data_IF_738270281882
#
_entry.id   IF_738270281882
#
_cell.length_a   1.000
_cell.length_b   1.000
_cell.length_c   1.000
_cell.angle_alpha   90.00
_cell.angle_beta   90.00
_cell.angle_gamma   90.00
#
_symmetry.space_group_name_H-M   'P 1'
#
loop_
_entity.id
_entity.type
_entity.pdbx_description
1 polymer ?
#
# COMPACT_ATOMS: atom_id res chain seq x y z
N UNK A 1 23.58 -14.80 -6.65
CA UNK A 1 23.82 -14.26 -5.98
C UNK A 1 22.77 -13.32 -5.60
N UNK A 2 22.50 -12.99 -3.94
CA UNK A 2 22.03 -12.31 -3.99
C UNK A 2 21.99 -10.79 -3.95
N UNK A 3 20.91 -9.99 -4.24
CA UNK A 3 21.57 -8.90 -4.25
C UNK A 3 21.59 -7.68 -3.31
N UNK A 4 22.17 -7.17 -3.26
CA UNK A 4 22.60 -5.80 -1.89
C UNK A 4 21.17 -5.55 -1.72
N UNK A 5 20.18 -5.34 -2.16
CA UNK A 5 18.56 -5.02 -2.03
C UNK A 5 17.86 -5.91 -1.55
N UNK A 6 18.38 -7.32 -1.69
CA UNK A 6 17.53 -8.63 -1.34
C UNK A 6 17.93 -8.48 0.36
N UNK A 7 19.34 -7.99 0.73
CA UNK A 7 19.89 -8.63 1.90
C UNK A 7 19.13 -7.46 2.59
N UNK A 8 18.90 -6.22 2.40
CA UNK A 8 18.64 -4.61 2.94
C UNK A 8 17.02 -4.96 2.90
N UNK A 9 16.44 -5.30 2.38
CA UNK A 9 15.36 -5.99 2.38
C UNK A 9 14.61 -6.95 3.92
N UNK A 10 15.83 -8.29 3.56
CA UNK A 10 15.81 -9.14 4.83
C UNK A 10 15.96 -8.53 6.00
N UNK A 11 16.77 -7.26 6.41
CA UNK A 11 17.23 -6.81 7.39
C UNK A 11 15.82 -6.05 8.07
N UNK A 12 14.95 -5.11 6.99
CA UNK A 12 14.16 -4.42 7.37
C UNK A 12 12.74 -5.84 7.97
N UNK A 13 12.39 -7.18 6.89
CA UNK A 13 11.90 -8.19 7.54
C UNK A 13 11.70 -8.14 9.02
N UNK A 14 13.34 -8.88 9.24
CA UNK A 14 13.65 -9.34 10.83
C UNK A 14 14.19 -8.49 11.58
N UNK A 15 13.73 -7.22 11.27
CA UNK A 15 13.63 -6.00 12.17
C UNK A 15 11.86 -5.78 12.88
N UNK A 16 11.14 -5.74 11.74
CA UNK A 16 9.63 -5.51 11.83
C UNK A 16 9.46 -6.76 12.81
N UNK A 17 9.76 -8.19 12.30
CA UNK A 17 9.35 -9.55 12.90
C UNK A 17 9.73 -9.23 14.71
N UNK A 18 11.08 -8.61 14.47
CA UNK A 18 11.76 -8.74 15.98
C UNK A 18 10.82 -7.58 16.93
N UNK A 19 10.54 -6.18 16.47
CA UNK A 19 10.06 -5.10 16.74
C UNK A 19 8.41 -5.24 17.07
N UNK A 20 7.60 -5.61 16.31
CA UNK A 20 6.21 -5.29 15.68
C UNK A 20 5.34 -6.71 15.69
N UNK A 21 6.28 -8.32 15.47
CA UNK A 21 5.22 -9.12 15.34
C UNK A 21 4.94 -9.83 16.68
N UNK A 22 3.52 -9.95 16.99
CA UNK A 22 3.69 -10.65 18.08
C UNK A 22 2.56 -11.87 18.34
N UNK A 23 1.96 -12.71 19.35
CA UNK A 23 1.50 -13.76 19.09
C UNK A 23 -0.14 -12.63 19.71
N UNK A 24 -1.28 -13.45 19.18
CA UNK A 24 -2.78 -13.10 19.62
C UNK A 24 -2.85 -13.64 20.47
N UNK A 25 -3.45 -12.67 22.23
CA UNK A 25 -3.69 -13.31 23.31
C UNK A 25 -2.77 -14.55 23.74
N UNK A 26 -1.98 -14.90 23.71
CA UNK A 26 -0.67 -16.44 23.58
C UNK A 26 -1.35 -17.77 22.91
N UNK A 27 -2.57 -17.40 21.65
CA UNK A 27 -2.89 -18.15 20.62
C UNK A 27 -1.68 -18.98 20.05
N UNK A 28 -1.64 -19.86 19.91
CA UNK A 28 -0.45 -20.31 19.19
C UNK A 28 -0.96 -20.53 17.71
N UNK A 29 0.18 -20.60 16.49
CA UNK A 29 -0.57 -20.12 14.86
C UNK A 29 -0.94 -18.87 14.80
N UNK A 30 -1.49 -17.82 15.91
CA UNK A 30 -2.01 -16.79 15.42
C UNK A 30 -0.83 -15.18 15.11
N UNK A 31 -0.80 -14.12 14.59
CA UNK A 31 0.45 -13.45 14.49
C UNK A 31 -0.14 -12.33 14.25
N UNK A 32 0.18 -10.63 15.05
CA UNK A 32 -0.43 -9.73 14.15
C UNK A 32 0.56 -8.97 14.82
N UNK A 33 0.71 -7.60 13.98
CA UNK A 33 1.83 -6.38 14.16
C UNK A 33 0.96 -5.63 15.46
N UNK A 34 1.88 -5.42 16.47
CA UNK A 34 1.97 -4.33 17.42
C UNK A 34 1.74 -2.95 16.70
N UNK A 35 1.20 -1.93 17.14
CA UNK A 35 1.08 -0.88 16.04
C UNK A 35 2.80 -0.01 16.92
N UNK A 36 3.07 -0.10 17.71
CA UNK A 36 3.89 0.79 18.26
C UNK A 36 5.60 -0.31 18.83
N UNK A 37 6.59 0.66 18.48
CA UNK A 37 8.15 -0.16 19.12
C UNK A 37 8.87 0.71 19.39
N UNK A 38 9.56 1.00 21.26
CA UNK A 38 8.90 0.27 22.28
C UNK A 38 7.21 0.22 22.26
N UNK A 39 6.44 -0.70 23.03
CA UNK A 39 5.53 -0.91 23.00
C UNK A 39 4.78 0.16 24.19
N UNK A 40 3.87 1.00 24.03
CA UNK A 40 2.98 1.77 24.73
C UNK A 40 2.14 0.83 25.37
N UNK A 41 1.33 2.20 26.48
CA UNK A 41 -0.04 1.35 27.10
C UNK A 41 -0.94 1.02 26.25
N UNK A 42 -0.94 1.91 24.88
CA UNK A 42 -1.76 2.19 23.82
C UNK A 42 -2.62 0.57 23.49
N UNK A 43 -3.94 -0.02 23.85
CA UNK A 43 -4.34 -1.39 23.70
C UNK A 43 -5.11 -1.11 21.86
N UNK A 44 -4.44 -0.36 20.88
CA UNK A 44 -5.28 0.02 19.90
C UNK A 44 -4.67 -0.68 18.55
N UNK A 45 -5.39 -1.23 17.93
CA UNK A 45 -4.97 -2.12 16.86
C UNK A 45 -5.95 -1.57 15.52
N UNK A 46 -4.78 -1.46 14.50
CA UNK A 46 -5.11 -0.82 12.74
C UNK A 46 -4.96 -1.90 11.89
N UNK A 47 -6.56 -2.28 11.68
CA UNK A 47 -6.91 -3.10 11.18
C UNK A 47 -5.83 -3.11 9.33
N UNK A 48 -6.10 -1.96 8.74
CA UNK A 48 -5.46 -1.95 7.29
C UNK A 48 -4.27 -1.80 7.58
N UNK A 49 -3.26 -1.46 8.71
CA UNK A 49 -2.23 -1.62 9.22
C UNK A 49 -1.52 -3.44 8.90
N UNK A 50 -2.50 -4.00 9.20
CA UNK A 50 -2.60 -5.55 8.86
C UNK A 50 -2.62 -6.43 8.04
N UNK A 51 -3.00 -5.21 7.07
CA UNK A 51 -3.53 -5.44 5.57
C UNK A 51 -1.94 -5.27 4.91
N UNK A 52 -1.28 -4.02 5.25
CA UNK A 52 -0.38 -3.82 4.80
C UNK A 52 1.33 -4.59 4.78
N UNK A 53 1.39 -4.89 6.67
CA UNK A 53 1.91 -6.28 7.40
C UNK A 53 1.64 -7.19 6.37
N UNK A 54 0.76 -7.88 5.99
CA UNK A 54 0.54 -9.05 5.32
C UNK A 54 1.19 -9.03 4.32
N UNK A 55 0.88 -7.81 3.10
CA UNK A 55 1.47 -7.70 2.34
C UNK A 55 3.13 -7.72 2.30
N UNK A 56 3.67 -7.22 3.08
CA UNK A 56 5.05 -7.35 3.15
C UNK A 56 5.73 -8.53 3.38
N UNK A 57 5.00 -9.20 4.30
CA UNK A 57 5.56 -11.08 4.47
C UNK A 57 5.14 -11.12 3.20
N UNK A 58 3.89 -11.18 2.86
CA UNK A 58 3.68 -11.80 0.99
C UNK A 58 5.26 -11.30 -0.09
N UNK A 59 5.34 -10.25 -0.22
CA UNK A 59 6.98 -9.72 -0.63
C UNK A 59 8.15 -10.84 0.09
N UNK A 60 7.64 -10.54 0.78
CA UNK A 60 9.60 -11.52 1.33
C UNK A 60 9.55 -13.00 1.05
N UNK A 61 8.68 -13.41 1.56
CA UNK A 61 7.92 -15.04 0.51
C UNK A 61 8.29 -14.81 -0.52
N UNK A 62 7.43 -13.88 -1.56
CA UNK A 62 7.94 -14.23 -2.85
C UNK A 62 9.65 -13.73 -3.31
N UNK A 63 10.36 -13.08 -2.63
CA UNK A 63 11.50 -12.81 -2.67
C UNK A 63 12.48 -13.99 -2.40
N UNK A 64 11.87 -14.59 -1.27
CA UNK A 64 12.82 -15.80 -1.14
C UNK A 64 11.93 -16.77 -0.43
N UNK A 65 10.99 -17.60 -0.53
CA UNK A 65 10.08 -18.70 -0.83
C UNK A 65 10.77 -19.72 0.73
N UNK A 66 10.47 -19.44 2.00
CA UNK A 66 11.21 -20.65 3.38
C UNK A 66 9.57 -20.67 3.65
N UNK A 67 9.61 -21.85 4.46
CA UNK A 67 8.51 -22.71 5.27
C UNK A 67 7.99 -21.55 6.44
N UNK A 68 8.92 -21.12 7.01
CA UNK A 68 8.85 -20.04 8.48
C UNK A 68 7.94 -18.51 8.09
N UNK A 69 8.54 -18.05 6.45
CA UNK A 69 7.83 -16.87 5.84
C UNK A 69 6.50 -17.53 5.55
N UNK A 70 5.98 -18.66 5.00
CA UNK A 70 4.74 -19.10 4.46
C UNK A 70 3.82 -19.31 5.66
N UNK A 71 4.60 -19.83 7.04
CA UNK A 71 3.54 -20.06 7.95
C UNK A 71 3.33 -18.66 8.57
N UNK A 72 4.43 -17.65 8.47
CA UNK A 72 4.01 -16.50 9.47
C UNK A 72 3.13 -15.58 8.69
N UNK A 73 2.99 -15.81 7.31
CA UNK A 73 1.85 -14.81 6.51
C UNK A 73 0.39 -15.62 6.74
N UNK A 74 0.55 -16.79 7.06
CA UNK A 74 -0.82 -18.08 7.31
C UNK A 74 -0.97 -17.80 8.64
N UNK A 75 0.19 -17.46 9.67
CA UNK A 75 -0.31 -16.86 11.15
C UNK A 75 -0.75 -15.58 11.20
N UNK A 76 -0.60 -14.59 9.76
CA UNK A 76 -1.51 -12.91 10.74
C UNK A 76 -2.62 -13.30 9.99
N UNK A 77 -2.93 -14.38 8.65
CA UNK A 77 -3.94 -14.26 8.26
C UNK A 77 -5.40 -14.70 9.39
N UNK A 78 -4.75 -15.84 9.99
CA UNK A 78 -5.47 -16.40 10.98
C UNK A 78 -5.62 -15.34 12.15
N UNK A 79 -4.45 -14.28 12.53
CA UNK A 79 -4.79 -13.72 13.79
C UNK A 79 -5.70 -12.55 13.66
N UNK A 80 -5.83 -11.62 12.01
CA UNK A 80 -6.57 -10.85 11.83
C UNK A 80 -7.91 -10.98 11.70
N UNK A 81 -7.99 -12.97 11.46
CA UNK A 81 -9.31 -13.29 11.28
C UNK A 81 -10.08 -13.66 12.71
N UNK A 82 -9.10 -14.01 13.47
CA UNK A 82 -9.72 -13.97 15.04
C UNK A 82 -9.54 -12.87 15.83
N UNK A 83 -8.94 -11.91 15.83
CA UNK A 83 -9.21 -10.32 16.22
C UNK A 83 -10.11 -9.93 15.53
N UNK A 84 -10.87 -9.91 14.64
CA UNK A 84 -11.92 -9.09 13.98
C UNK A 84 -12.58 -10.08 13.80
N UNK A 85 -13.46 -9.86 15.37
CA UNK A 85 -14.55 -10.38 15.51
C UNK A 85 -15.95 -10.48 14.16
N UNK A 86 -15.87 -9.38 13.28
CA UNK A 86 -16.81 -9.29 12.04
C UNK A 86 -16.43 -10.20 11.20
N UNK A 87 -15.55 -10.57 10.72
CA UNK A 87 -14.86 -11.25 10.12
C UNK A 87 -13.61 -10.83 9.23
N UNK A 88 -13.87 -10.46 7.98
CA UNK A 88 -12.97 -9.84 6.71
C UNK A 88 -13.38 -8.42 6.53
N UNK A 89 -14.50 -7.98 7.50
CA UNK A 89 -14.75 -6.56 6.98
C UNK A 89 -15.19 -5.61 8.09
N UNK A 90 -15.39 -4.44 7.65
CA UNK A 90 -15.34 -3.58 8.92
C UNK A 90 -16.17 -2.35 8.46
N UNK A 91 -16.24 -1.60 8.88
CA UNK A 91 -17.39 -0.06 8.62
C UNK A 91 -16.51 0.92 7.30
N UNK A 92 -15.13 0.75 7.24
CA UNK A 92 -14.22 1.23 6.78
C UNK A 92 -13.44 0.53 5.24
N UNK A 93 -14.52 1.18 4.26
CA UNK A 93 -14.33 0.29 2.76
C UNK A 93 -13.42 0.11 2.24
N UNK A 94 -11.84 1.04 2.37
CA UNK A 94 -10.98 1.55 2.13
C UNK A 94 -9.92 0.33 3.34
N UNK A 95 -10.39 -0.30 4.51
CA UNK A 95 -9.79 -1.02 4.98
C UNK A 95 -9.71 -2.57 4.65
N UNK A 96 -11.01 -2.60 3.96
CA UNK A 96 -11.62 -3.79 3.61
C UNK A 96 -11.09 -4.16 2.35
N UNK A 97 -10.75 -3.05 1.44
CA UNK A 97 -10.10 -3.22 -0.07
C UNK A 97 -8.89 -3.47 0.53
N UNK A 98 -7.93 -2.53 1.22
CA UNK A 98 -6.73 -3.09 1.41
C UNK A 98 -6.81 -4.13 1.73
N UNK A 99 -7.25 -4.98 2.43
CA UNK A 99 -7.66 -6.92 3.40
C UNK A 99 -7.60 -7.57 2.03
N UNK A 100 -8.43 -7.27 1.16
CA UNK A 100 -8.44 -7.79 -0.09
C UNK A 100 -7.56 -8.28 -1.13
N UNK A 101 -6.98 -6.87 -1.03
CA UNK A 101 -5.88 -6.64 -2.02
C UNK A 101 -4.18 -7.99 -1.47
N UNK A 102 -4.81 -7.67 0.04
CA UNK A 102 -3.43 -8.93 0.39
C UNK A 102 -3.51 -10.25 0.46
N UNK A 103 -4.91 -10.22 0.68
CA UNK A 103 -5.35 -11.43 0.51
C UNK A 103 -5.51 -12.61 -0.75
N UNK A 104 -5.92 -11.68 -1.70
CA UNK A 104 -5.49 -11.88 -3.36
C UNK A 104 -3.66 -12.02 -3.33
N UNK A 105 -3.52 -11.27 -2.99
CA UNK A 105 -1.64 -11.54 -2.99
C UNK A 105 -1.09 -12.96 -2.90
N UNK A 106 -1.64 -12.97 -1.11
CA UNK A 106 -1.29 -13.98 -0.44
C UNK A 106 -1.67 -15.90 -0.95
N UNK A 107 -3.06 -15.41 -1.45
CA UNK A 107 -3.56 -16.49 -2.36
C UNK A 107 -2.85 -17.08 -3.55
N UNK A 108 -2.44 -16.25 -4.64
CA UNK A 108 -1.89 -15.85 -5.98
C UNK A 108 -0.38 -16.53 -5.29
N UNK A 109 0.50 -15.96 -4.70
CA UNK A 109 2.22 -15.73 -4.15
C UNK A 109 2.33 -16.78 -3.30
N UNK A 110 1.43 -17.01 -2.28
CA UNK A 110 1.70 -17.85 -1.36
C UNK A 110 0.84 -19.14 -1.28
N UNK A 111 -0.03 -19.30 -1.82
CA UNK A 111 -0.69 -20.18 -1.85
C UNK A 111 -1.74 -20.23 -0.51
N UNK A 112 -1.98 -19.07 0.08
CA UNK A 112 -2.47 -19.00 1.23
C UNK A 112 -3.88 -18.73 0.56
N UNK A 113 -4.73 -19.67 1.19
CA UNK A 113 -6.26 -19.51 0.56
C UNK A 113 -7.36 -19.17 1.80
N UNK A 114 -8.40 -18.41 1.67
CA UNK A 114 -9.52 -18.28 2.71
C UNK A 114 -10.33 -18.91 2.17
N UNK A 115 -10.95 -19.22 2.04
CA UNK A 115 -12.66 -19.86 1.47
C UNK A 115 -13.37 -18.65 1.91
N UNK A 116 -14.49 -17.93 1.36
CA UNK A 116 -15.10 -16.91 1.94
C UNK A 116 -14.51 -15.66 1.78
N UNK A 117 -13.77 -15.55 2.04
CA UNK A 117 -12.82 -14.55 2.38
C UNK A 117 -12.69 -13.09 1.23
N UNK A 118 -12.70 -13.45 -0.13
CA UNK A 118 -12.72 -12.60 -1.43
C UNK A 118 -14.54 -12.38 -1.25
N UNK A 119 -15.14 -13.35 -1.27
CA UNK A 119 -16.52 -13.33 -1.33
C UNK A 119 -17.67 -12.19 -0.34
N UNK A 120 -16.79 -11.91 1.00
CA UNK A 120 -17.14 -11.28 1.65
C UNK A 120 -16.97 -9.93 1.65
N UNK A 121 -15.73 -9.81 1.16
CA UNK A 121 -15.26 -8.31 0.83
C UNK A 121 -15.70 -7.79 -0.05
N UNK A 122 -15.79 -8.69 -1.31
CA UNK A 122 -16.86 -8.23 -2.64
C UNK A 122 -18.06 -7.68 -2.19
N UNK A 123 -18.87 -8.78 -1.46
CA UNK A 123 -19.76 -8.10 -1.10
C UNK A 123 -20.25 -6.87 -0.10
N UNK A 124 -19.33 -6.78 0.65
CA UNK A 124 -18.70 -5.59 1.43
C UNK A 124 -18.97 -4.50 0.37
N UNK A 125 -17.83 -4.36 -0.46
CA UNK A 125 -17.43 -3.34 -1.49
C UNK A 125 -18.88 -2.94 -2.37
N UNK A 126 -19.51 -3.92 -2.53
CA UNK A 126 -20.93 -3.46 -3.61
C UNK A 126 -21.59 -2.63 -3.04
N UNK A 127 -21.36 -2.93 -1.50
CA UNK A 127 -22.82 -1.55 -0.81
C UNK A 127 -21.89 -0.22 -0.39
N UNK A 128 -20.44 -0.66 -0.66
CA UNK A 128 -19.84 0.83 -0.45
C UNK A 128 -19.76 1.55 -1.77
N UNK A 129 -20.02 1.07 -2.51
CA UNK A 129 -20.18 2.22 -4.36
C UNK A 129 -21.18 3.73 -4.12
N UNK A 130 -20.78 4.81 -4.21
CA UNK A 130 -21.11 5.78 -4.23
C UNK A 130 -22.25 6.32 -5.44
N UNK A 131 -23.35 7.37 -5.26
CA UNK A 131 -24.46 6.97 -6.21
C UNK A 131 -23.99 7.59 -7.55
N UNK A 132 -22.77 8.16 -7.74
CA UNK A 132 -22.54 8.45 -8.95
C UNK A 132 -21.29 8.15 -9.38
N UNK A 133 -20.92 6.97 -8.72
CA UNK A 133 -19.41 6.15 -9.24
C UNK A 133 -18.55 6.66 -7.28
N UNK A 134 -17.24 5.98 -7.62
CA UNK A 134 -16.70 5.99 -6.77
C UNK A 134 -17.10 5.31 -5.62
N UNK A 135 -15.80 5.33 -4.36
CA UNK A 135 -16.53 4.52 -3.12
C UNK A 135 -16.12 4.94 -2.03
N UNK A 136 -17.28 5.40 -1.51
CA UNK A 136 -17.57 5.75 0.34
C UNK A 136 -16.24 5.38 1.43
N UNK A 137 -15.52 6.05 1.58
CA UNK A 137 -15.10 6.15 3.35
C UNK A 137 -15.38 4.61 4.22
N UNK A 138 -16.76 5.11 4.52
CA UNK A 138 -17.06 4.45 5.77
C UNK A 138 -19.14 4.12 5.16
N UNK A 139 -18.92 3.36 6.39
CA UNK A 139 -20.68 3.26 5.85
C UNK A 139 -21.37 4.19 6.71
N UNK A 140 -22.28 4.56 6.02
CA UNK A 140 -23.68 5.97 6.50
C UNK A 140 -22.48 7.39 6.34
N UNK A 141 -21.47 7.09 5.39
CA UNK A 141 -20.71 8.59 4.86
C UNK A 141 -21.17 9.05 3.67
N UNK A 142 -20.89 10.15 3.51
CA UNK A 142 -20.86 10.79 1.92
C UNK A 142 -19.71 11.40 1.38
N UNK A 143 -18.78 11.05 2.01
CA UNK A 143 -17.25 11.13 1.55
C UNK A 143 -16.71 9.62 0.73
N UNK A 144 -16.73 10.32 -0.40
CA UNK A 144 -16.18 9.16 -1.48
C UNK A 144 -14.38 9.50 -1.50
N UNK A 145 -13.59 8.54 -1.62
CA UNK A 145 -12.36 8.91 -1.62
C UNK A 145 -11.28 7.82 -2.53
N UNK A 146 -10.15 8.32 -2.60
CA UNK A 146 -9.56 7.84 -3.41
C UNK A 146 -8.69 6.62 -2.83
N UNK A 147 -8.48 6.77 -1.39
CA UNK A 147 -7.94 5.08 -0.31
C UNK A 147 -8.89 4.29 -0.78
N UNK A 148 -10.70 4.42 -0.68
CA UNK A 148 -11.50 3.32 -1.05
C UNK A 148 -11.65 2.85 -2.32
N UNK A 149 -11.27 4.56 -3.16
CA UNK A 149 -11.86 3.88 -4.18
C UNK A 149 -11.25 3.11 -5.34
N UNK A 150 -9.46 3.29 -5.12
CA UNK A 150 -8.39 2.61 -5.57
C UNK A 150 -8.08 1.39 -5.94
N UNK A 151 -8.29 1.37 -4.38
CA UNK A 151 -7.97 -0.37 -3.77
C UNK A 151 -9.34 -1.38 -4.52
N UNK A 152 -10.59 -0.74 -4.26
CA UNK A 152 -11.54 -1.41 -4.47
C UNK A 152 -11.46 -1.63 -6.60
N UNK A 153 -11.21 -0.70 -7.04
CA UNK A 153 -10.72 -0.97 -8.48
C UNK A 153 -9.58 -1.74 -8.79
N UNK A 154 -8.67 -1.99 -8.12
CA UNK A 154 -7.92 -3.09 -8.52
C UNK A 154 -7.93 -4.33 -7.63
N UNK A 155 -8.88 -4.32 -6.67
CA UNK A 155 -9.29 -5.60 -6.29
C UNK A 155 -10.78 -5.78 -7.27
N UNK A 156 -11.43 -5.74 -8.01
CA UNK A 156 -12.31 -5.84 -8.96
C UNK A 156 -11.47 -6.01 -10.70
N UNK A 157 -10.52 -5.26 -10.54
CA UNK A 157 -9.87 -5.36 -11.93
C UNK A 157 -9.41 -7.09 -11.43
N UNK A 158 -8.61 -7.72 -11.04
CA UNK A 158 -8.23 -8.87 -10.57
C UNK A 158 -9.37 -9.80 -10.61
N UNK A 159 -10.23 -9.28 -10.54
CA UNK A 159 -11.45 -10.51 -10.80
C UNK A 159 -12.43 -10.50 -11.69
N UNK A 160 -11.58 -9.90 -13.05
CA UNK A 160 -12.90 -9.61 -14.02
C UNK A 160 -13.54 -8.98 -14.00
N UNK A 161 -13.84 -7.90 -12.96
CA UNK A 161 -15.31 -6.84 -13.11
C UNK A 161 -15.01 -5.91 -13.60
N UNK A 162 -14.02 -5.57 -15.12
CA UNK A 162 -13.14 -4.73 -15.87
C UNK A 162 -14.19 -3.84 -15.49
N UNK A 163 -15.44 -3.29 -16.04
CA UNK A 163 -16.59 -2.46 -15.93
C UNK A 163 -17.01 -1.72 -14.67
N UNK A 164 -16.92 -2.37 -13.61
CA UNK A 164 -16.85 -1.70 -12.52
C UNK A 164 -15.34 -1.24 -11.99
N UNK A 165 -13.99 -1.53 -12.27
CA UNK A 165 -13.03 -1.53 -12.03
C UNK A 165 -12.65 0.16 -12.91
N UNK A 166 -13.11 0.28 -14.29
CA UNK A 166 -13.14 1.43 -14.74
C UNK A 166 -13.55 2.37 -14.51
N UNK A 167 -15.33 2.13 -14.03
CA UNK A 167 -16.41 2.63 -13.75
C UNK A 167 -15.31 3.68 -11.73
N UNK A 168 -15.02 3.51 -11.24
CA UNK A 168 -14.35 3.63 -10.14
C UNK A 168 -12.65 4.73 -10.18
N UNK A 169 -12.13 4.54 -11.79
CA UNK A 169 -11.06 5.20 -11.77
C UNK A 169 -11.49 6.25 -12.67
N UNK A 170 -12.46 5.99 -13.86
CA UNK A 170 -13.03 6.97 -14.32
C UNK A 170 -13.51 8.36 -13.30
N UNK A 171 -13.98 7.80 -12.47
CA UNK A 171 -14.75 8.82 -11.12
C UNK A 171 -13.71 9.47 -10.91
N UNK A 172 -12.67 8.90 -10.36
CA UNK A 172 -11.14 9.54 -9.79
C UNK A 172 -11.19 10.82 -10.75
N UNK A 173 -10.68 10.33 -12.46
CA UNK A 173 -10.07 11.05 -12.72
C UNK A 173 -10.59 12.42 -12.99
N UNK A 174 -12.33 12.38 -12.98
CA UNK A 174 -13.26 12.98 -13.67
C UNK A 174 -13.21 14.66 -12.32
N UNK A 175 -13.21 13.84 -11.34
CA UNK A 175 -13.65 14.77 -9.65
C UNK A 175 -12.24 14.76 -9.31
N UNK A 176 -11.35 14.83 -9.06
CA UNK A 176 -10.37 14.65 -7.92
C UNK A 176 -9.02 15.06 -9.16
N UNK A 177 -8.52 14.98 -10.38
CA UNK A 177 -7.47 15.42 -10.99
C UNK A 177 -6.96 17.26 -10.54
N UNK A 178 -5.92 17.57 -9.60
CA UNK A 178 -5.59 18.74 -9.44
C UNK A 178 -5.12 19.01 -11.04
N UNK A 179 -5.71 20.03 -11.62
CA UNK A 179 -5.42 20.92 -13.04
C UNK A 179 -4.02 21.53 -13.31
N UNK A 180 -3.44 21.80 -11.52
CA UNK A 180 -2.10 22.35 -11.79
C UNK A 180 -0.87 21.99 -11.82
N UNK A 181 -1.44 20.58 -11.10
CA UNK A 181 -0.24 19.53 -10.59
C UNK A 181 0.04 18.23 -11.49
N UNK A 182 -1.68 17.74 -12.22
CA UNK A 182 -2.19 16.37 -12.66
C UNK A 182 -2.00 15.20 -11.17
N UNK A 183 -1.65 15.85 -10.19
CA UNK A 183 -1.88 14.66 -8.86
C UNK A 183 -3.30 14.78 -8.41
N UNK A 184 -3.84 13.47 -7.85
CA UNK A 184 -4.74 13.15 -7.71
C UNK A 184 -5.22 13.91 -6.10
N UNK A 185 -6.44 14.58 -5.61
CA UNK A 185 -6.85 14.73 -4.49
C UNK A 185 -7.55 13.26 -3.72
N UNK A 186 -7.25 13.73 -2.01
CA UNK A 186 -8.02 12.42 -1.24
C UNK A 186 -9.23 12.18 -1.75
N UNK A 187 -10.34 13.10 -1.85
CA UNK A 187 -11.58 12.87 -2.17
C UNK A 187 -12.15 13.63 -2.43
N UNK A 188 -13.56 13.38 -2.24
CA UNK A 188 -14.98 14.67 -2.09
C UNK A 188 -16.15 14.17 -1.29
N UNK A 189 -17.04 14.86 -0.72
CA UNK A 189 -18.12 15.04 -0.57
C UNK A 189 -19.26 14.82 -1.36
N UNK A 190 -20.18 13.76 -1.45
CA UNK A 190 -20.93 13.97 -2.56
C UNK A 190 -22.04 13.76 -1.87
N UNK A 191 -23.60 14.24 -2.61
CA UNK A 191 -24.66 14.33 -2.52
C UNK A 191 -25.39 13.21 -2.59
N UNK A 192 -26.56 13.42 -2.46
CA UNK A 192 -27.36 11.82 -2.44
C UNK A 192 -27.91 11.91 -4.14
N UNK A 193 -27.87 13.12 -4.81
CA UNK A 193 -27.80 12.80 -5.82
C UNK A 193 -26.97 12.50 -7.08
N UNK A 194 -25.41 12.04 -6.38
CA UNK A 194 -24.28 11.74 -6.90
C UNK A 194 -23.61 13.09 -6.95
N UNK A 195 -24.08 14.15 -7.21
CA UNK A 195 -23.51 15.59 -7.14
C UNK A 195 -22.27 15.53 -6.22
N UNK A 196 -21.18 16.06 -7.11
CA UNK A 196 -19.53 16.85 -6.17
C UNK A 196 -20.49 17.77 -5.09
N UNK A 197 -20.33 18.20 -4.17
CA UNK A 197 -20.43 19.36 -3.34
C UNK A 197 -18.96 19.46 -2.95
N UNK A 198 -18.28 19.18 -1.94
CA UNK A 198 -16.72 19.77 -1.86
C UNK A 198 -15.79 18.70 -2.15
N UNK A 199 -14.42 19.08 -3.03
CA UNK A 199 -13.04 18.41 -2.98
C UNK A 199 -12.55 18.89 -1.84
N UNK A 200 -11.97 17.36 -0.86
CA UNK A 200 -10.87 17.62 0.10
C UNK A 200 -9.71 17.72 -1.08
N UNK A 201 -8.76 18.52 -1.21
CA UNK A 201 -7.70 18.82 -1.66
C UNK A 201 -6.30 18.38 -1.40
N UNK A 202 -6.81 17.93 -0.10
CA UNK A 202 -5.06 17.28 0.65
C UNK A 202 -3.87 16.21 -0.71
N UNK A 203 -3.32 16.57 -0.63
CA UNK A 203 -2.41 15.42 -1.99
C UNK A 203 -1.69 14.49 -0.65
N UNK A 204 -1.87 13.22 -0.84
CA UNK A 204 -1.24 12.13 -0.45
C UNK A 204 -0.69 11.30 -1.73
N UNK A 205 0.83 10.72 -1.22
CA UNK A 205 1.31 9.74 -1.89
C UNK A 205 0.59 8.68 -2.29
N UNK A 206 0.00 8.05 -1.01
CA UNK A 206 -0.66 6.94 -2.01
C UNK A 206 -1.81 6.82 -2.81
N UNK A 207 -2.56 8.00 -2.94
CA UNK A 207 -3.86 8.63 -4.01
C UNK A 207 -3.40 8.29 -5.46
N UNK A 208 -2.10 8.56 -5.47
CA UNK A 208 -1.33 8.32 -6.87
C UNK A 208 -0.77 6.92 -6.90
N UNK A 209 -0.25 6.26 -5.86
CA UNK A 209 0.06 4.94 -5.65
C UNK A 209 -1.36 4.03 -6.32
N UNK A 210 -2.29 4.03 -5.78
CA UNK A 210 -3.53 3.49 -6.00
C UNK A 210 -4.47 3.30 -7.29
N UNK A 211 -4.18 4.73 -7.84
CA UNK A 211 -4.55 4.99 -9.55
C UNK A 211 -3.52 4.44 -10.58
N UNK A 212 -2.06 4.45 -9.71
CA UNK A 212 -1.26 3.69 -10.90
C UNK A 212 -1.28 2.30 -11.13
N UNK A 213 -1.70 1.39 -10.06
CA UNK A 213 -1.98 -0.03 -9.51
C UNK A 213 -3.85 0.02 -10.44
N UNK A 214 -4.35 0.47 -10.23
CA UNK A 214 -5.60 0.17 -10.68
C UNK A 214 -5.65 0.83 -12.49
N UNK A 215 -4.64 1.82 -12.92
CA UNK A 215 -4.76 1.68 -14.63
C UNK A 215 -3.94 0.64 -15.00
N UNK A 216 -3.10 0.43 -14.41
CA UNK A 216 -1.84 -1.08 -14.90
C UNK A 216 -2.95 -1.96 -15.05
N UNK A 217 -3.71 -2.45 -13.82
CA UNK A 217 -4.67 -3.89 -14.20
C UNK A 217 -5.50 -3.68 -15.03
N UNK A 218 -6.24 -2.54 -15.22
CA UNK A 218 -7.17 -2.26 -15.95
C UNK A 218 -6.11 -2.65 -17.58
N UNK A 219 -4.99 -1.36 -17.92
CA UNK A 219 -4.31 -1.59 -19.47
C UNK A 219 -3.89 -3.01 -19.42
N UNK A 220 -3.46 -3.93 -18.70
CA UNK A 220 -3.13 -4.90 -19.22
C UNK A 220 -4.19 -6.06 -19.22
N UNK A 221 -5.35 -5.73 -18.94
CA UNK A 221 -6.58 -6.75 -18.95
C UNK A 221 -7.20 -6.16 -20.51
N UNK A 222 -7.36 -5.18 -20.72
CA UNK A 222 -8.11 -4.36 -21.72
C UNK A 222 -7.56 -4.18 -22.96
N UNK A 223 -6.08 -4.27 -22.70
CA UNK A 223 -5.30 -3.18 -23.92
C UNK A 223 -5.61 -1.86 -24.29
N UNK A 224 -6.24 -1.24 -23.35
CA UNK A 224 -6.66 0.61 -23.78
C UNK A 224 -5.74 1.64 -23.67
N UNK A 225 -5.22 1.75 -25.03
CA UNK A 225 -3.83 3.37 -24.64
C UNK A 225 -4.34 3.93 -23.24
N UNK A 226 -5.66 4.20 -23.33
CA UNK A 226 -5.86 5.83 -22.32
C UNK A 226 -5.12 5.39 -20.08
N UNK A 227 -5.52 4.10 -20.28
CA UNK A 227 -4.81 4.02 -18.85
C UNK A 227 -3.15 3.45 -19.04
N UNK A 228 -2.85 3.71 -20.23
CA UNK A 228 -1.32 3.40 -19.79
C UNK A 228 -0.89 4.91 -19.77
N UNK A 229 -1.58 5.94 -20.63
CA UNK A 229 -1.45 7.18 -21.22
C UNK A 229 -1.75 8.03 -19.59
N UNK A 230 -2.70 7.55 -18.73
CA UNK A 230 -3.06 7.93 -17.77
C UNK A 230 -1.55 7.37 -16.28
N UNK A 231 -0.75 6.11 -16.69
CA UNK A 231 0.49 5.62 -15.97
C UNK A 231 1.58 6.55 -16.02
N UNK A 232 1.58 7.00 -17.31
CA UNK A 232 2.40 7.64 -17.80
C UNK A 232 2.14 9.41 -16.98
N UNK A 233 1.52 9.71 -17.20
CA UNK A 233 0.81 11.04 -16.39
C UNK A 233 1.39 11.28 -14.84
N UNK A 234 0.64 10.39 -14.35
CA UNK A 234 0.57 10.17 -12.87
C UNK A 234 2.78 9.78 -12.62
N UNK A 235 2.68 9.39 -13.19
CA UNK A 235 4.48 8.92 -12.83
C UNK A 235 4.93 10.40 -12.73
N UNK A 236 4.82 10.81 -13.56
CA UNK A 236 5.69 12.75 -14.45
C UNK A 236 5.11 13.55 -12.73
N UNK A 237 3.82 13.20 -12.61
CA UNK A 237 3.38 14.38 -11.38
C UNK A 237 4.04 13.98 -10.45
N UNK A 238 4.31 12.80 -10.15
CA UNK A 238 4.76 12.16 -8.89
C UNK A 238 6.13 12.50 -9.10
N UNK A 239 6.99 12.58 -9.89
CA UNK A 239 8.26 12.96 -9.97
C UNK A 239 8.96 14.33 -9.67
N UNK A 240 7.61 15.36 -10.01
CA UNK A 240 8.06 16.73 -10.19
C UNK A 240 7.37 17.06 -9.16
N UNK A 241 6.15 16.62 -8.08
CA UNK A 241 5.67 17.56 -7.13
C UNK A 241 5.77 16.60 -5.67
N UNK A 242 6.04 15.02 -5.84
CA UNK A 242 6.36 14.60 -4.58
C UNK A 242 7.16 13.79 -4.38
N UNK A 243 8.33 14.46 -4.53
CA UNK A 243 9.63 14.04 -4.25
C UNK A 243 10.73 15.18 -3.69
N UNK A 244 11.36 15.09 -3.00
CA UNK A 244 12.42 16.20 -2.40
C UNK A 244 13.72 15.58 -2.46
N UNK A 245 14.65 15.97 -3.71
CA UNK A 245 15.96 15.97 -4.38
C UNK A 245 15.77 14.41 -5.17
N UNK A 246 14.68 14.08 -5.23
CA UNK A 246 14.63 13.03 -6.22
C UNK A 246 13.72 11.68 -5.36
N UNK A 247 13.79 12.05 -4.09
CA UNK A 247 13.57 11.09 -3.00
C UNK A 247 12.08 11.20 -2.71
N UNK A 248 11.12 9.94 -2.83
CA UNK A 248 9.55 10.43 -2.58
C UNK A 248 9.31 10.83 -1.59
N UNK A 249 8.86 11.98 -0.89
CA UNK A 249 7.89 12.53 -0.02
C UNK A 249 7.21 11.68 1.06
N UNK A 250 7.54 11.97 2.18
CA UNK A 250 7.15 11.47 3.66
C UNK A 250 6.09 12.33 4.35
N UNK A 251 4.74 11.14 5.33
CA UNK A 251 3.77 12.11 5.41
C UNK A 251 3.75 12.06 6.96
N UNK A 252 4.78 12.02 7.64
CA UNK A 252 4.84 11.91 9.15
C UNK A 252 4.20 10.19 9.96
N UNK A 253 3.99 10.38 10.79
CA UNK A 253 3.13 9.34 11.50
C UNK A 253 2.18 8.53 11.68
N UNK A 254 1.90 7.85 12.37
CA UNK A 254 0.26 7.44 12.09
C UNK A 254 -0.26 6.79 11.07
N UNK A 255 -1.20 6.67 10.16
CA UNK A 255 -1.69 6.64 9.33
C UNK A 255 -1.15 6.83 7.80
N UNK A 256 -0.04 8.25 7.83
CA UNK A 256 0.97 8.76 7.01
C UNK A 256 1.87 7.86 6.89
N UNK A 257 2.28 7.27 7.65
CA UNK A 257 3.70 6.03 8.16
C UNK A 257 3.16 5.30 7.06
N UNK A 258 2.50 5.13 6.07
CA UNK A 258 1.96 3.90 5.13
C UNK A 258 2.00 4.41 3.86
N UNK A 259 1.75 5.70 3.48
CA UNK A 259 1.43 6.79 2.42
C UNK A 259 2.12 6.54 1.54
N UNK A 260 4.24 6.82 1.92
CA UNK A 260 4.45 6.25 0.44
C UNK A 260 5.42 5.13 0.43
N UNK A 261 5.23 4.11 1.29
CA UNK A 261 5.75 2.91 0.75
C UNK A 261 4.26 2.54 -0.28
N UNK A 262 3.22 2.73 0.09
CA UNK A 262 2.50 2.24 -1.06
C UNK A 262 2.37 2.85 -2.19
N UNK A 263 2.88 3.88 -2.45
CA UNK A 263 3.54 4.74 -3.68
C UNK A 263 4.53 4.31 -4.50
N UNK A 264 5.42 3.65 -3.46
CA UNK A 264 6.82 2.87 -4.21
C UNK A 264 6.61 1.80 -4.87
N UNK A 265 5.45 0.98 -3.65
CA UNK A 265 5.12 -0.17 -4.74
C UNK A 265 4.11 0.07 -6.05
N UNK A 266 3.84 0.73 -5.76
CA UNK A 266 2.86 1.02 -7.40
C UNK A 266 3.63 1.55 -8.34
N UNK A 267 4.33 2.38 -8.16
CA UNK A 267 5.61 2.49 -8.76
C UNK A 267 6.43 1.66 -9.22
N UNK A 268 6.61 0.43 -8.84
CA UNK A 268 7.39 -0.68 -9.14
C UNK A 268 6.81 -1.39 -9.88
N UNK A 269 5.21 -1.58 -9.69
CA UNK A 269 4.38 -1.84 -11.24
C UNK A 269 4.07 -1.98 -11.93
N UNK A 270 4.18 -0.31 -12.07
CA UNK A 270 4.12 0.21 -13.39
C UNK A 270 5.03 0.01 -13.65
N UNK A 271 6.75 0.38 -13.32
CA UNK A 271 7.92 0.40 -13.86
C UNK A 271 8.27 -1.30 -14.44
N UNK A 272 7.60 -2.31 -13.46
CA UNK A 272 8.08 -3.51 -14.09
C UNK A 272 6.43 -3.84 -15.44
N UNK A 273 5.99 -3.22 -15.53
CA UNK A 273 4.43 -3.25 -16.43
C UNK A 273 4.98 -2.83 -17.60
N UNK A 274 5.62 -1.32 -17.83
CA UNK A 274 6.23 -0.63 -18.28
C UNK A 274 7.84 -0.63 -19.02
N UNK A 275 8.70 -1.56 -18.64
CA UNK A 275 10.40 -1.38 -18.61
C UNK A 275 10.88 -0.69 -19.86
N UNK A 276 10.11 -0.74 -21.12
CA UNK A 276 10.97 0.14 -22.01
C UNK A 276 10.44 1.67 -21.93
N UNK A 277 9.06 1.81 -21.30
CA UNK A 277 8.70 3.23 -21.32
C UNK A 277 9.46 4.22 -20.29
N UNK A 278 9.54 5.64 -20.88
CA UNK A 278 10.80 6.30 -19.95
C UNK A 278 9.68 6.43 -18.54
N UNK A 279 8.51 6.49 -18.53
CA UNK A 279 8.03 6.64 -17.26
C UNK A 279 7.94 5.04 -16.40
N UNK A 280 8.40 4.47 -17.05
CA UNK A 280 8.66 2.97 -16.04
C UNK A 280 9.96 3.31 -15.70
N UNK A 281 11.24 3.74 -16.42
CA UNK A 281 12.61 3.78 -15.63
C UNK A 281 12.37 5.13 -15.12
N UNK A 282 11.58 6.49 -15.05
CA UNK A 282 11.23 7.50 -13.85
C UNK A 282 11.32 6.73 -12.71
N UNK A 283 9.44 5.47 -12.77
CA UNK A 283 9.26 5.01 -11.74
C UNK A 283 10.32 4.26 -10.88
N UNK A 284 11.06 3.37 -11.75
CA UNK A 284 11.92 2.79 -11.11
C UNK A 284 13.19 3.68 -10.35
N UNK A 285 13.47 4.74 -11.09
CA UNK A 285 14.28 5.60 -10.29
C UNK A 285 14.41 6.62 -9.45
N UNK A 286 12.76 6.63 -9.04
CA UNK A 286 12.46 7.11 -7.62
C UNK A 286 12.09 6.18 -6.56
N UNK A 287 12.02 5.01 -6.92
CA UNK A 287 12.12 4.12 -6.16
C UNK A 287 13.84 3.44 -5.52
N UNK A 288 14.74 3.64 -6.39
CA UNK A 288 15.85 3.21 -6.07
C UNK A 288 16.83 4.16 -5.62
N UNK A 289 16.37 5.58 -5.56
CA UNK A 289 16.86 6.51 -5.38
C UNK A 289 16.26 6.87 -4.37
N UNK A 290 15.41 6.91 -3.29
CA UNK A 290 14.34 6.45 -2.17
C UNK A 290 14.57 5.48 -1.37
N UNK A 291 15.19 4.44 -1.76
CA UNK A 291 15.56 3.10 -1.06
C UNK A 291 17.32 3.84 -0.40
N UNK A 292 17.77 4.20 -1.33
CA UNK A 292 19.58 4.76 -1.30
C UNK A 292 18.87 5.26 -0.24
N UNK A 293 18.32 6.51 -0.42
CA UNK A 293 18.09 7.61 0.58
C UNK A 293 17.27 7.07 2.02
N UNK A 294 16.72 6.35 2.07
CA UNK A 294 15.85 5.66 3.12
C UNK A 294 17.13 4.53 3.64
N UNK A 295 18.09 3.94 3.27
CA UNK A 295 19.50 3.26 3.75
C UNK A 295 19.96 3.83 4.53
N UNK A 296 20.68 5.13 3.76
CA UNK A 296 21.38 5.69 4.21
C UNK A 296 20.92 6.45 5.66
N UNK A 297 19.69 7.04 5.48
CA UNK A 297 19.90 7.68 6.62
C UNK A 297 18.44 7.06 8.25
N UNK A 298 18.57 5.60 7.69
CA UNK A 298 18.06 5.14 8.51
C UNK A 298 18.98 5.01 10.04
N UNK A 299 18.21 4.49 11.07
CA UNK A 299 18.90 4.27 12.27
C UNK A 299 18.94 3.08 12.83
N UNK A 300 19.78 2.74 13.89
CA UNK A 300 19.79 1.31 14.14
C UNK A 300 19.31 0.53 15.54
N UNK A 301 18.61 -0.21 15.91
CA UNK A 301 18.17 -0.47 17.20
C UNK A 301 17.95 -2.11 17.01
N UNK A 302 17.52 -2.48 18.59
CA UNK A 302 17.31 -4.06 18.41
C UNK A 302 17.11 -4.62 17.53
N UNK A 303 17.22 -5.77 16.70
CA UNK A 303 16.83 -6.79 15.60
C UNK A 303 17.15 -5.76 13.95
N UNK A 304 17.53 -4.50 13.96
CA UNK A 304 18.17 -4.10 12.77
C UNK A 304 17.52 -2.71 12.47
N UNK A 305 17.46 -2.61 11.19
CA UNK A 305 17.27 -0.78 10.78
C UNK A 305 15.94 -0.49 11.32
N UNK A 306 16.09 0.89 11.81
CA UNK A 306 14.85 2.06 11.94
C UNK A 306 14.40 3.04 10.30
N UNK A 307 13.81 3.04 10.49
CA UNK A 307 13.46 3.88 9.42
C UNK A 307 12.46 4.91 9.61
N UNK A 308 12.87 6.07 9.10
CA UNK A 308 12.34 7.78 9.66
C UNK A 308 10.89 7.62 8.45
N UNK A 309 10.13 8.87 8.98
CA UNK A 309 8.74 9.20 8.20
C UNK A 309 9.34 9.97 6.79
N UNK A 310 10.33 10.71 6.64
CA UNK A 310 11.06 11.33 5.53
C UNK A 310 12.40 10.57 5.20
N UNK A 311 12.56 10.29 4.00
CA UNK A 311 13.69 9.43 3.85
C UNK A 311 15.00 10.06 3.47
N UNK A 312 14.77 11.49 3.53
CA UNK A 312 16.05 12.71 3.56
C UNK A 312 16.60 12.93 4.70
N UNK A 313 15.98 12.50 5.26
CA UNK A 313 16.06 12.98 7.51
C UNK A 313 16.86 12.15 7.92
N UNK A 314 18.10 11.84 8.64
CA UNK A 314 18.03 10.81 9.52
C UNK A 314 17.12 10.47 10.60
N UNK A 315 16.68 9.09 10.50
CA UNK A 315 15.85 8.47 11.67
C UNK A 315 16.14 8.65 13.08
N UNK A 316 15.39 9.05 13.19
CA UNK A 316 16.16 9.26 15.10
C UNK A 316 15.36 8.06 16.30
N UNK A 317 16.19 7.92 17.24
CA UNK A 317 15.69 6.51 18.12
C UNK A 317 14.32 6.71 18.33
N UNK A 318 13.83 5.49 18.50
CA UNK A 318 12.27 5.45 18.55
C UNK A 318 12.23 5.65 19.99
N UNK A 319 10.88 6.97 20.66
CA UNK A 319 10.21 7.05 21.51
C UNK A 319 8.97 7.43 21.36
N UNK A 320 8.39 7.41 22.65
CA UNK A 320 7.17 8.06 22.47
C UNK A 320 6.83 9.62 22.00
N UNK A 321 5.87 8.85 21.43
CA UNK A 321 5.37 10.64 20.51
C UNK A 321 6.21 10.71 19.12
N UNK A 322 6.95 10.05 18.86
CA UNK A 322 7.76 10.02 17.65
C UNK A 322 7.36 8.91 16.26
N UNK A 323 7.29 9.10 15.65
CA UNK A 323 6.87 8.82 14.08
C UNK A 323 7.85 7.10 13.95
N UNK A 324 8.83 7.11 14.14
CA UNK A 324 9.73 6.05 14.16
C UNK A 324 9.63 4.39 14.48
N UNK A 325 8.66 4.71 15.76
CA UNK A 325 8.03 3.88 16.54
C UNK A 325 7.11 3.62 15.76
N UNK A 326 6.44 3.96 15.20
CA UNK A 326 5.00 3.77 14.31
C UNK A 326 5.20 2.28 13.39
N UNK A 327 4.27 1.33 13.61
CA UNK A 327 4.45 -0.09 12.49
C UNK A 327 4.29 0.89 11.00
N UNK A 328 3.44 1.35 11.22
CA UNK A 328 3.28 2.21 9.49
C UNK A 328 4.51 2.71 9.22
N UNK A 329 4.80 3.94 9.65
CA UNK A 329 6.59 4.01 8.91
C UNK A 329 7.79 2.62 8.43
N UNK A 330 7.60 1.81 9.47
CA UNK A 330 8.72 0.53 9.44
C UNK A 330 7.73 -0.17 8.49
N UNK A 331 6.58 -0.07 7.88
CA UNK A 331 6.10 -1.26 6.72
C UNK A 331 6.99 -0.68 5.90
N UNK A 332 6.56 0.81 5.97
CA UNK A 332 6.79 1.42 4.29
C UNK A 332 8.22 1.76 3.96
N UNK A 333 9.30 2.03 5.24
CA UNK A 333 10.44 1.46 4.73
C UNK A 333 10.94 -0.25 3.63
N UNK A 334 10.26 -1.06 4.44
CA UNK A 334 10.21 -2.43 4.50
C UNK A 334 9.53 -2.67 2.73
N UNK A 335 8.48 -1.99 2.81
CA UNK A 335 7.79 -2.22 1.42
C UNK A 335 8.79 -1.19 0.24
N UNK A 336 9.64 -0.32 0.58
CA UNK A 336 10.18 -0.04 -0.26
C UNK A 336 11.22 -0.45 -0.61
N UNK A 337 11.92 -1.16 0.70
CA UNK A 337 13.36 -1.98 -0.04
C UNK A 337 12.78 -3.44 -0.40
N UNK A 338 11.73 -3.71 -0.18
CA UNK A 338 11.44 -5.24 -1.44
C UNK A 338 10.76 -4.74 -2.65
N UNK A 339 10.44 -3.56 -2.98
CA UNK A 339 10.07 -2.75 -4.30
C UNK A 339 11.82 -2.37 -4.97
N UNK A 340 12.39 -1.82 -4.86
CA UNK A 340 14.02 -2.07 -4.94
C UNK A 340 14.84 -3.16 -4.93
N UNK A 341 14.42 -4.47 -4.19
CA UNK A 341 14.80 -5.80 -4.55
C UNK A 341 14.63 -6.51 -5.76
N UNK A 342 12.73 -5.95 -5.94
CA UNK A 342 12.38 -6.43 -7.49
C UNK A 342 12.99 -5.48 -8.63
N UNK A 343 13.23 -4.23 -8.43
CA UNK A 343 14.11 -3.54 -9.67
C UNK A 343 15.31 -3.46 -10.56
N UNK A 344 16.37 -4.25 -8.52
CA UNK A 344 17.07 -4.55 -9.14
C UNK A 344 17.52 -6.12 -9.94
N UNK A 345 16.44 -6.89 -10.23
CA UNK A 345 16.55 -7.94 -10.68
C UNK A 345 16.52 -7.72 -12.05
N UNK A 346 16.25 -6.23 -12.63
CA UNK A 346 15.26 -6.00 -14.03
C UNK A 346 16.39 -5.40 -14.50
N UNK A 347 17.03 -5.41 -15.25
CA UNK A 347 18.48 -4.74 -15.82
C UNK A 347 17.60 -3.83 -16.71
N UNK A 348 17.01 -4.44 -17.43
CA UNK A 348 15.89 -3.13 -18.28
C UNK A 348 15.66 -1.70 -18.06
N UNK A 349 15.40 -2.30 -16.68
CA UNK A 349 14.95 -0.99 -15.71
C UNK A 349 15.92 -0.04 -15.47
N UNK A 350 17.30 -0.32 -15.34
CA UNK A 350 18.41 0.47 -14.88
C UNK A 350 19.19 1.37 -15.57
#
# INVERSE_FOLDING_TARGET
>A
MVSVWAARAAAAERAVHTRHLRWLWSLPSTRLGGINWPAGPSMHWHYWWQAHLLDCTVDAYHRAPTQWRRDTTAALVRGVRVRNVTGWVNDYYDDIAWMGLALQRGATLAGIRKPGAEQAIMRRLRFGRGPSGGMRWRVGDDFVNVPATGPAAIFYARRGNLGIAASLVDWILEHLIDPSTGLIFDGARVNSDGSVRTVERALYSYCQGVLLGACVELGTATGEPRWWQQVDATVHAVAEHLTDGGVLRGHGGGDGGLFTGILARYLTVAAVARPAAPSGKIAARLVLDSAEAAWRTRGVADGGPVFGPQWTVAAQPPSPGRPERDLSVQLSGWMLLEAAAVLSRRPELC
#
